data_IF_419345592740
#
_entry.id   IF_419345592740
#
_cell.length_a   1.000
_cell.length_b   1.000
_cell.length_c   1.000
_cell.angle_alpha   90.00
_cell.angle_beta   90.00
_cell.angle_gamma   90.00
#
_symmetry.space_group_name_H-M   'P 1'
#
loop_
_entity.id
_entity.type
_entity.pdbx_description
1 polymer ?
#
# COMPACT_ATOMS: atom_id res chain seq x y z
N UNK A 1 46.16 31.15 -12.32
CA UNK A 1 46.46 30.36 -11.28
C UNK A 1 44.97 29.50 -11.29
N UNK A 2 45.08 28.56 -11.58
CA UNK A 2 43.30 28.07 -12.00
C UNK A 2 43.06 26.91 -10.53
N UNK A 3 42.56 27.81 -9.72
CA UNK A 3 42.17 26.95 -8.12
C UNK A 3 41.04 25.88 -8.65
N UNK A 4 41.55 24.24 -9.12
CA UNK A 4 40.84 23.25 -9.18
C UNK A 4 39.81 23.20 -7.79
N UNK A 5 39.11 23.54 -7.90
CA UNK A 5 37.77 23.05 -6.45
C UNK A 5 37.63 21.62 -6.36
N UNK A 6 38.47 20.57 -6.10
CA UNK A 6 37.76 19.57 -5.79
C UNK A 6 36.54 18.78 -5.13
N UNK A 7 35.35 19.36 -5.42
CA UNK A 7 34.35 19.28 -4.69
C UNK A 7 34.16 17.70 -4.35
N UNK A 8 34.59 16.97 -3.33
CA UNK A 8 34.39 15.32 -3.00
C UNK A 8 32.79 15.02 -3.16
N UNK A 9 32.52 14.34 -4.16
CA UNK A 9 31.02 14.12 -4.67
C UNK A 9 30.75 14.06 -3.09
N UNK A 10 29.08 13.54 -2.79
CA UNK A 10 28.64 13.22 -1.33
C UNK A 10 28.38 12.11 -1.37
N UNK A 11 28.81 11.15 -0.67
CA UNK A 11 28.47 9.71 -0.54
C UNK A 11 26.55 8.96 -1.17
N UNK A 12 26.67 7.84 -1.59
CA UNK A 12 25.55 7.51 -2.34
C UNK A 12 24.59 7.74 -1.11
N UNK A 13 24.51 7.57 0.22
CA UNK A 13 23.43 7.74 1.12
C UNK A 13 22.95 8.95 1.51
N UNK A 14 24.09 10.90 1.19
CA UNK A 14 23.50 11.51 1.31
C UNK A 14 23.01 11.68 0.17
N UNK A 15 23.53 11.66 -0.89
CA UNK A 15 22.15 11.70 -2.06
C UNK A 15 21.48 11.42 -2.17
N UNK A 16 21.00 10.06 -1.33
CA UNK A 16 19.60 9.19 -1.41
C UNK A 16 18.78 10.27 -0.38
N UNK A 17 18.93 10.53 0.78
CA UNK A 17 18.69 11.73 1.47
C UNK A 17 18.34 13.01 0.56
N UNK A 18 19.03 12.99 0.15
CA UNK A 18 18.69 14.29 -0.66
C UNK A 18 17.73 14.25 -1.62
N UNK A 19 17.64 13.60 -2.39
CA UNK A 19 16.76 13.05 -3.39
C UNK A 19 15.23 12.59 -2.30
N UNK A 20 15.03 11.70 -1.64
CA UNK A 20 13.71 11.98 -0.52
C UNK A 20 13.25 13.09 0.20
N UNK A 21 14.39 14.09 0.36
CA UNK A 21 13.86 15.50 1.08
C UNK A 21 13.28 15.73 0.12
N UNK A 22 13.74 16.12 -1.07
CA UNK A 22 13.31 17.22 -2.66
C UNK A 22 11.83 16.26 -3.07
N UNK A 23 12.03 14.78 -3.05
CA UNK A 23 10.48 14.49 -3.68
C UNK A 23 9.95 14.43 -2.36
N UNK A 24 10.05 14.16 -0.97
CA UNK A 24 8.85 14.29 -0.51
C UNK A 24 8.16 16.14 -0.08
N UNK A 25 9.15 16.81 -0.37
CA UNK A 25 8.88 18.50 -0.32
C UNK A 25 7.59 18.32 -1.27
N UNK A 26 8.10 17.68 -2.69
CA UNK A 26 7.24 17.95 -3.77
C UNK A 26 6.15 17.13 -3.32
N UNK A 27 5.44 16.25 -2.55
CA UNK A 27 4.59 15.39 -2.26
C UNK A 27 3.80 16.04 -1.63
N UNK A 28 4.35 16.93 -0.44
CA UNK A 28 3.27 17.13 0.35
C UNK A 28 3.05 18.74 0.08
N UNK A 29 3.35 19.13 -1.24
CA UNK A 29 3.05 20.91 -1.70
C UNK A 29 2.00 20.17 -3.33
N UNK A 30 1.78 18.63 -3.20
CA UNK A 30 1.10 17.70 -4.38
C UNK A 30 -0.82 18.39 -3.84
N UNK A 31 -1.38 18.58 -4.52
CA UNK A 31 -2.95 18.71 -4.46
C UNK A 31 -3.16 17.03 -4.35
N UNK A 32 -2.15 16.04 -5.03
CA UNK A 32 -2.84 14.65 -4.91
C UNK A 32 -3.02 14.55 -3.31
N UNK A 33 -1.52 14.75 -2.39
CA UNK A 33 -1.86 14.47 -0.86
C UNK A 33 -2.55 14.89 -0.32
N UNK A 34 -3.20 16.59 -0.39
CA UNK A 34 -3.99 17.17 -0.23
C UNK A 34 -5.69 16.51 -0.12
N UNK A 35 -6.07 16.36 -1.45
CA UNK A 35 -7.17 15.24 -1.73
C UNK A 35 -7.58 13.97 -1.31
N UNK A 36 -6.17 13.10 -1.10
CA UNK A 36 -6.52 12.17 -0.39
C UNK A 36 -6.59 12.38 0.97
N UNK A 37 -5.92 13.09 1.64
CA UNK A 37 -6.06 13.26 2.94
C UNK A 37 -7.69 14.35 3.33
N UNK A 38 -8.41 14.56 2.64
CA UNK A 38 -9.63 15.47 2.43
C UNK A 38 -10.52 14.00 2.70
N UNK A 39 -10.14 12.91 1.91
CA UNK A 39 -10.99 11.68 1.73
C UNK A 39 -10.69 11.18 2.83
N UNK A 40 -9.29 11.03 3.68
CA UNK A 40 -9.09 9.87 4.67
C UNK A 40 -10.30 11.05 5.76
N UNK A 41 -10.05 12.16 6.13
CA UNK A 41 -10.47 12.86 6.92
C UNK A 41 -12.20 12.78 7.02
N UNK A 42 -12.73 13.04 5.74
CA UNK A 42 -14.36 12.99 5.29
C UNK A 42 -14.94 11.63 5.61
N UNK A 43 -14.32 10.55 5.70
CA UNK A 43 -14.94 9.22 5.65
C UNK A 43 -14.33 9.11 7.07
N UNK A 44 -13.34 9.36 7.79
CA UNK A 44 -13.04 9.74 9.42
C UNK A 44 -14.30 9.48 10.03
N UNK A 45 -14.40 11.26 10.15
CA UNK A 45 -15.73 12.29 10.29
C UNK A 45 -16.91 10.94 10.11
N UNK A 46 -17.46 10.87 8.83
CA UNK A 46 -18.26 9.90 8.19
C UNK A 46 -18.53 8.84 9.72
N UNK A 47 -17.80 7.62 9.37
CA UNK A 47 -17.43 6.73 9.99
C UNK A 47 -17.69 7.23 11.51
N UNK A 48 -17.52 7.49 12.35
CA UNK A 48 -17.07 8.03 13.51
C UNK A 48 -18.14 8.76 13.70
N UNK A 49 -19.30 9.68 13.07
CA UNK A 49 -20.37 10.43 13.67
C UNK A 49 -21.84 9.94 13.18
N UNK A 50 -21.72 8.96 12.10
CA UNK A 50 -23.19 8.25 11.49
C UNK A 50 -23.33 7.24 12.48
N UNK A 51 -22.78 6.44 13.05
CA UNK A 51 -22.95 5.13 13.76
C UNK A 51 -23.91 5.56 15.12
N UNK A 52 -23.77 6.27 15.55
CA UNK A 52 -24.32 6.85 16.81
C UNK A 52 -25.48 7.71 16.47
N UNK A 53 -25.58 8.63 15.52
CA UNK A 53 -26.76 9.07 15.05
C UNK A 53 -27.54 8.16 14.45
N UNK A 54 -27.77 7.18 14.08
CA UNK A 54 -28.50 6.40 13.75
C UNK A 54 -28.92 4.79 14.78
N UNK A 55 -28.77 5.44 15.73
CA UNK A 55 -28.87 4.70 17.12
C UNK A 55 -27.71 3.33 17.45
N UNK A 56 -26.83 3.14 16.44
CA UNK A 56 -26.14 2.02 16.78
C UNK A 56 -24.77 2.80 17.59
N UNK A 57 -24.97 2.20 18.91
CA UNK A 57 -23.70 2.60 20.04
C UNK A 57 -22.59 2.32 19.56
N UNK A 58 -21.59 2.71 19.97
CA UNK A 58 -19.85 2.14 19.63
C UNK A 58 -19.74 1.28 20.60
N UNK A 59 -18.94 0.27 19.84
CA UNK A 59 -18.39 -1.09 20.71
C UNK A 59 -17.80 -0.43 21.68
N UNK A 60 -17.83 -1.32 23.01
CA UNK A 60 -17.21 -1.04 23.82
C UNK A 60 -15.73 -1.39 24.17
N UNK A 61 -15.78 -3.08 23.06
CA UNK A 61 -14.27 -3.60 23.29
C UNK A 61 -13.76 -2.54 21.86
N UNK A 62 -12.40 -2.10 22.68
CA UNK A 62 -11.34 -1.49 21.71
C UNK A 62 -10.95 -1.65 20.29
N UNK A 63 -10.79 -2.93 20.18
CA UNK A 63 -10.15 -3.83 18.87
C UNK A 63 -11.63 -3.34 18.23
N UNK A 64 -12.63 -3.97 18.56
CA UNK A 64 -14.07 -3.67 18.05
C UNK A 64 -14.06 -2.27 17.10
N UNK A 65 -14.21 -1.62 18.11
CA UNK A 65 -13.86 -0.27 17.96
C UNK A 65 -13.35 0.54 16.94
N UNK A 66 -11.98 -0.15 16.99
CA UNK A 66 -11.07 0.55 15.86
C UNK A 66 -11.51 -0.48 14.84
N UNK A 67 -11.72 -1.82 14.48
CA UNK A 67 -11.84 -2.63 13.24
C UNK A 67 -13.14 -1.91 12.57
N UNK A 68 -14.27 -1.83 13.63
CA UNK A 68 -15.67 -1.00 12.50
C UNK A 68 -15.40 0.14 11.73
N UNK A 69 -14.50 0.94 12.29
CA UNK A 69 -14.02 1.97 11.60
C UNK A 69 -12.94 1.65 10.24
N UNK A 70 -11.99 0.66 10.79
CA UNK A 70 -11.08 0.25 9.50
C UNK A 70 -11.01 -0.45 8.83
N UNK A 71 -11.61 -1.76 8.81
CA UNK A 71 -11.53 -2.53 8.00
C UNK A 71 -12.41 -2.28 6.67
N UNK A 72 -13.08 -1.54 6.46
CA UNK A 72 -14.04 -1.36 5.29
C UNK A 72 -12.92 -0.86 3.97
N UNK A 73 -12.61 0.27 4.44
CA UNK A 73 -11.56 1.53 4.04
C UNK A 73 -9.96 0.94 4.04
N UNK A 74 -8.98 0.70 4.93
CA UNK A 74 -7.93 0.35 5.16
C UNK A 74 -7.11 -0.03 3.87
N UNK A 75 -7.60 -1.31 3.04
CA UNK A 75 -6.61 -1.79 2.11
C UNK A 75 -7.65 -0.99 0.81
N UNK A 76 -8.45 -0.26 0.59
CA UNK A 76 -8.61 0.19 -0.57
C UNK A 76 -7.90 1.82 -0.22
N UNK A 77 -7.44 2.56 0.49
CA UNK A 77 -6.87 3.65 0.95
C UNK A 77 -5.31 3.16 0.74
N UNK A 78 -5.33 2.57 0.72
CA UNK A 78 -3.92 1.95 0.89
C UNK A 78 -3.52 1.98 -0.94
N UNK A 79 -4.55 1.09 -0.90
CA UNK A 79 -4.68 0.99 -3.05
C UNK A 79 -4.34 2.21 -3.78
N UNK A 80 -5.48 2.91 -3.35
CA UNK A 80 -5.49 4.81 -3.60
C UNK A 80 -4.31 5.51 -3.49
N UNK A 81 -3.50 5.14 -2.13
CA UNK A 81 -2.69 6.43 -2.34
C UNK A 81 -1.11 5.42 -2.52
N UNK A 82 -0.65 4.57 -3.16
CA UNK A 82 0.02 3.55 -3.64
C UNK A 82 0.06 4.22 -5.35
N UNK A 83 -1.18 4.18 -5.60
CA UNK A 83 -1.60 4.33 -7.56
C UNK A 83 -0.86 6.11 -7.20
N UNK A 84 -1.95 7.15 -6.70
CA UNK A 84 -1.38 8.29 -6.66
C UNK A 84 0.24 8.67 -6.74
N UNK A 85 0.78 7.94 -5.59
CA UNK A 85 2.28 8.14 -5.37
C UNK A 85 3.10 7.40 -5.94
N UNK A 86 3.02 6.32 -5.96
CA UNK A 86 3.97 4.95 -6.66
C UNK A 86 3.95 4.61 -7.64
N UNK A 87 2.48 4.58 -8.25
CA UNK A 87 2.57 4.01 -9.78
C UNK A 87 3.17 4.54 -11.04
N UNK A 88 2.95 5.72 -10.73
CA UNK A 88 3.46 6.98 -11.45
C UNK A 88 5.18 7.35 -11.48
N UNK A 89 5.31 7.07 -9.99
CA UNK A 89 7.05 8.06 -9.22
C UNK A 89 8.45 7.67 -10.73
N UNK A 90 8.59 6.75 -11.50
CA UNK A 90 9.48 6.30 -12.34
C UNK A 90 8.78 7.16 -13.88
N UNK A 91 7.62 6.14 -14.24
CA UNK A 91 6.88 6.67 -15.59
C UNK A 91 7.09 8.23 -15.92
N UNK A 92 6.76 9.05 -14.83
CA UNK A 92 6.63 10.34 -15.06
C UNK A 92 7.80 11.42 -15.29
N UNK A 93 9.32 10.95 -14.67
CA UNK A 93 10.43 11.39 -15.58
C UNK A 93 10.65 11.07 -16.55
N UNK A 94 10.14 9.91 -17.36
CA UNK A 94 10.46 9.75 -19.03
C UNK A 94 9.61 10.51 -19.56
N UNK A 95 8.44 10.41 -19.10
CA UNK A 95 7.21 11.37 -19.53
C UNK A 95 7.23 12.67 -19.87
N UNK A 96 7.48 13.33 -19.10
CA UNK A 96 8.16 14.67 -18.54
C UNK A 96 9.48 15.18 -19.25
N UNK A 97 10.50 14.06 -19.58
CA UNK A 97 11.91 14.73 -20.23
C UNK A 97 12.37 15.19 -18.57
N UNK A 98 11.78 14.71 -17.96
CA UNK A 98 12.43 15.58 -16.63
C UNK A 98 14.26 14.87 -16.36
N UNK A 99 14.30 13.50 -16.53
CA UNK A 99 15.14 12.70 -17.09
C UNK A 99 16.31 12.84 -17.56
N UNK A 100 16.60 13.96 -18.24
CA UNK A 100 17.44 14.74 -19.75
C UNK A 100 18.12 15.47 -18.45
N UNK A 101 17.38 15.98 -17.50
CA UNK A 101 18.18 16.68 -16.01
C UNK A 101 18.72 15.89 -15.56
N UNK A 102 18.50 15.15 -14.80
CA UNK A 102 18.58 13.86 -13.69
C UNK A 102 19.40 13.14 -14.05
N UNK A 103 19.92 12.36 -15.48
CA UNK A 103 20.59 11.52 -15.84
C UNK A 103 22.16 12.19 -15.83
N UNK A 104 22.38 13.22 -16.71
CA UNK A 104 23.59 13.61 -16.78
C UNK A 104 24.77 14.19 -15.19
N UNK A 105 23.57 13.99 -14.87
CA UNK A 105 24.40 14.46 -13.24
C UNK A 105 25.00 13.26 -12.87
N UNK A 106 26.02 13.20 -12.10
CA UNK A 106 26.94 11.83 -11.70
C UNK A 106 26.01 10.99 -10.45
N UNK A 107 25.21 11.36 -10.47
CA UNK A 107 24.26 10.24 -9.17
C UNK A 107 23.93 9.33 -10.05
N UNK A 108 24.01 7.79 -9.41
CA UNK A 108 23.28 6.63 -9.87
C UNK A 108 21.94 6.50 -10.21
N UNK A 109 21.82 5.86 -11.38
CA UNK A 109 20.12 5.45 -11.20
C UNK A 109 19.17 4.87 -10.03
N UNK A 110 20.29 3.95 -9.49
CA UNK A 110 19.57 3.74 -8.12
C UNK A 110 19.77 3.86 -6.97
N UNK A 111 20.41 5.06 -6.77
CA UNK A 111 20.15 6.11 -5.47
C UNK A 111 18.96 7.30 -5.90
N UNK A 112 18.71 7.60 -7.17
CA UNK A 112 17.46 8.10 -7.71
C UNK A 112 16.41 7.16 -7.45
N UNK A 113 16.47 5.96 -7.76
CA UNK A 113 15.52 5.08 -7.34
C UNK A 113 14.93 4.63 -6.01
N UNK A 114 15.88 4.25 -5.13
CA UNK A 114 15.85 4.96 -3.68
C UNK A 114 15.21 5.81 -3.14
N UNK A 115 15.84 6.75 -3.71
CA UNK A 115 15.51 8.21 -2.64
C UNK A 115 14.24 8.32 -3.21
N UNK A 116 13.79 8.45 -4.32
CA UNK A 116 11.92 8.27 -4.37
C UNK A 116 11.29 7.14 -4.24
N UNK A 117 11.15 5.97 -4.09
CA UNK A 117 10.70 4.89 -3.49
C UNK A 117 10.56 5.36 -2.13
N UNK A 118 12.00 5.93 -1.32
CA UNK A 118 11.65 6.06 0.14
C UNK A 118 10.53 7.05 0.71
N UNK A 119 11.00 8.23 -0.74
CA UNK A 119 9.96 9.56 -0.18
C UNK A 119 8.65 9.07 -0.14
N UNK A 120 7.83 8.35 -1.55
CA UNK A 120 6.79 7.54 -1.64
C UNK A 120 6.14 6.49 -0.17
N UNK A 121 7.04 5.89 0.07
CA UNK A 121 6.92 5.16 1.47
C UNK A 121 6.68 6.06 2.41
N UNK A 122 7.16 7.25 2.66
CA UNK A 122 7.01 7.95 4.36
C UNK A 122 5.39 8.70 3.91
N UNK A 123 5.49 8.89 2.46
CA UNK A 123 4.22 9.85 2.10
C UNK A 123 2.81 8.66 2.27
N UNK A 124 2.90 7.24 1.94
CA UNK A 124 2.19 6.47 2.61
C UNK A 124 1.88 5.79 3.80
N UNK A 125 3.34 5.61 5.05
CA UNK A 125 3.26 5.59 6.05
C UNK A 125 2.28 6.78 6.78
N UNK A 126 2.49 8.26 6.19
CA UNK A 126 2.02 9.13 6.81
C UNK A 126 0.52 8.44 6.74
N UNK A 127 0.00 8.67 5.12
CA UNK A 127 -1.59 8.02 5.37
C UNK A 127 -1.91 7.10 6.14
N UNK A 128 -1.58 6.32 5.96
CA UNK A 128 -1.87 4.67 6.71
C UNK A 128 -1.73 5.30 8.58
N UNK A 129 -0.86 6.36 8.81
CA UNK A 129 -0.46 6.70 10.27
C UNK A 129 -1.80 7.09 10.87
N UNK A 130 -2.30 8.39 9.89
CA UNK A 130 -3.49 9.71 9.96
C UNK A 130 -4.69 8.80 9.98
N UNK A 131 -5.14 7.61 9.00
CA UNK A 131 -6.13 6.43 9.33
C UNK A 131 -6.13 5.85 9.89
N UNK A 132 -4.77 5.04 10.60
CA UNK A 132 -5.30 4.27 12.12
C UNK A 132 -5.11 5.30 13.56
N UNK A 133 -4.49 6.18 13.55
CA UNK A 133 -4.42 6.69 14.73
C UNK A 133 -5.77 7.59 15.47
N UNK A 134 -6.13 8.40 14.20
CA UNK A 134 -7.71 9.08 14.73
C UNK A 134 -8.84 8.29 15.17
N UNK A 135 -8.60 6.78 14.86
CA UNK A 135 -9.75 5.52 15.54
C UNK A 135 -9.42 5.26 16.57
N UNK A 136 -8.14 4.76 16.99
CA UNK A 136 -7.11 4.32 18.26
C UNK A 136 -7.45 5.20 19.20
N UNK A 137 -6.82 6.46 19.22
CA UNK A 137 -7.35 8.01 19.92
C UNK A 137 -8.62 8.06 20.27
N UNK A 138 -9.85 7.72 18.97
CA UNK A 138 -10.80 7.94 19.63
C UNK A 138 -11.45 6.58 20.38
N UNK A 139 -10.59 5.93 20.50
CA UNK A 139 -11.24 4.36 20.81
C UNK A 139 -10.37 4.57 21.95
N UNK A 140 -9.49 4.93 22.82
CA UNK A 140 -9.11 5.45 23.76
C UNK A 140 -9.77 6.22 24.27
N UNK A 141 -10.69 7.10 23.99
CA UNK A 141 -11.36 8.38 24.67
C UNK A 141 -12.58 7.75 24.73
N UNK A 142 -13.12 6.58 24.10
CA UNK A 142 -14.50 6.05 24.21
C UNK A 142 -14.46 4.56 25.53
N UNK A 143 -13.16 4.06 25.32
CA UNK A 143 -13.09 2.58 25.74
C UNK A 143 -12.43 2.48 27.09
N UNK A 144 -11.58 3.55 27.04
CA UNK A 144 -10.38 3.50 27.62
C UNK A 144 -9.18 2.80 27.76
N UNK A 145 -9.40 2.76 26.98
CA UNK A 145 -7.90 1.69 26.63
C UNK A 145 -7.39 1.53 25.12
N UNK A 146 -5.81 1.26 24.64
CA UNK A 146 -5.63 1.13 23.22
C UNK A 146 -5.67 -0.70 23.04
N UNK A 147 -6.41 -1.16 21.96
CA UNK A 147 -6.27 -3.12 21.57
C UNK A 147 -5.04 -3.08 20.81
N UNK A 148 -4.07 -4.14 21.58
CA UNK A 148 -3.15 -4.47 20.78
C UNK A 148 -3.10 -4.88 19.62
N UNK A 149 -4.33 -5.42 19.49
CA UNK A 149 -4.89 -5.88 17.79
C UNK A 149 -4.55 -5.01 16.60
N UNK A 150 -5.11 -3.66 17.35
CA UNK A 150 -5.13 -2.43 16.49
C UNK A 150 -3.81 -1.52 15.89
N UNK A 151 -2.72 -2.12 16.83
CA UNK A 151 -1.36 -1.78 16.93
C UNK A 151 -0.70 -3.06 15.88
N UNK A 152 -1.34 -4.21 16.01
CA UNK A 152 -0.45 -4.89 14.67
C UNK A 152 -1.38 -5.38 13.98
N UNK A 153 -2.87 -5.04 13.62
CA UNK A 153 -3.39 -4.39 12.27
C UNK A 153 -2.38 -3.27 11.60
N UNK A 154 -1.96 -2.17 12.16
CA UNK A 154 -1.42 -1.32 11.63
C UNK A 154 0.22 -1.54 11.35
N UNK A 155 0.31 -2.56 11.70
CA UNK A 155 1.86 -3.01 11.61
C UNK A 155 1.54 -3.71 10.03
N UNK A 156 0.63 -4.58 10.30
CA UNK A 156 0.22 -5.16 9.04
C UNK A 156 0.07 -4.52 8.03
N UNK A 157 -0.79 -3.10 7.69
CA UNK A 157 -1.21 -2.10 7.11
C UNK A 157 -0.01 -1.58 6.57
N UNK A 158 0.95 -1.33 7.08
CA UNK A 158 2.25 -0.21 6.82
C UNK A 158 3.23 -1.40 5.46
N UNK A 159 3.31 -2.60 6.50
CA UNK A 159 4.03 -3.93 5.66
C UNK A 159 3.57 -3.93 4.32
N UNK A 160 2.01 -4.29 4.05
CA UNK A 160 1.28 -4.36 2.88
C UNK A 160 1.19 -2.59 2.02
N UNK A 161 1.29 -1.50 2.44
CA UNK A 161 1.70 -0.28 1.68
C UNK A 161 2.86 -0.15 1.33
N UNK A 162 3.66 -1.15 2.16
CA UNK A 162 5.15 -0.94 1.26
C UNK A 162 5.09 -2.02 -0.26
N UNK A 163 4.96 -3.31 0.21
CA UNK A 163 4.51 -4.15 -1.04
C UNK A 163 4.16 -3.82 -1.79
N UNK A 164 2.68 -2.81 -1.89
CA UNK A 164 1.95 -2.59 -2.43
C UNK A 164 2.54 -1.44 -3.45
N UNK A 165 3.15 -0.37 -2.57
CA UNK A 165 4.17 0.46 -3.59
C UNK A 165 5.52 0.06 -4.25
N UNK A 166 6.40 -1.34 -3.84
CA UNK A 166 6.77 -1.92 -4.62
C UNK A 166 6.26 -2.97 -5.81
N UNK A 167 5.26 -3.19 -5.69
CA UNK A 167 4.36 -3.39 -7.07
C UNK A 167 4.06 -2.26 -8.42
N UNK A 168 3.49 -0.97 -7.55
CA UNK A 168 3.42 0.08 -8.26
C UNK A 168 4.78 0.63 -8.42
N UNK A 169 5.77 0.57 -8.63
CA UNK A 169 7.03 1.64 -8.87
C UNK A 169 7.65 -0.19 -9.79
N UNK A 170 7.41 -1.13 -9.09
CA UNK A 170 7.55 -1.91 -10.67
C UNK A 170 6.74 -1.86 -12.04
N UNK A 171 5.74 -1.64 -11.90
CA UNK A 171 4.68 -1.35 -13.15
C UNK A 171 5.16 -0.01 -13.72
N UNK A 172 5.21 1.18 -13.30
CA UNK A 172 6.55 2.48 -13.07
C UNK A 172 7.52 2.04 -14.02
N UNK A 173 8.08 1.50 -13.54
CA UNK A 173 9.33 0.88 -14.66
C UNK A 173 9.40 0.38 -15.80
N UNK A 174 8.41 -0.54 -16.04
CA UNK A 174 8.23 -1.03 -17.14
C UNK A 174 6.79 0.29 -18.04
N UNK A 175 6.17 0.63 -17.40
CA UNK A 175 5.37 1.73 -18.54
C UNK A 175 6.01 2.92 -19.11
N UNK A 176 5.58 3.46 -20.15
CA UNK A 176 6.21 4.30 -21.06
C UNK A 176 5.76 5.83 -20.47
N UNK A 177 3.87 5.85 -20.15
CA UNK A 177 3.11 6.29 -19.87
C UNK A 177 3.07 6.73 -18.25
N UNK A 178 2.40 7.58 -17.44
CA UNK A 178 1.95 7.50 -16.08
C UNK A 178 0.57 7.62 -15.94
N UNK A 179 0.03 8.12 -16.74
CA UNK A 179 -1.79 7.56 -16.69
C UNK A 179 -1.14 5.77 -17.31
N UNK A 180 -1.05 5.20 -17.63
CA UNK A 180 -1.07 3.81 -17.97
C UNK A 180 -0.40 3.11 -16.42
N UNK A 181 0.76 3.62 -16.16
CA UNK A 181 0.83 3.24 -14.96
C UNK A 181 0.03 3.16 -14.13
N UNK A 182 -0.46 3.91 -13.90
CA UNK A 182 -1.37 4.40 -12.43
C UNK A 182 -2.94 3.92 -13.00
N UNK A 183 -3.18 3.86 -14.22
CA UNK A 183 -4.58 2.88 -14.07
C UNK A 183 -4.39 1.43 -13.94
N UNK A 184 -2.88 1.05 -15.20
CA UNK A 184 -2.76 -0.63 -14.15
C UNK A 184 -2.72 -0.63 -13.31
N UNK A 185 -1.88 0.13 -12.35
CA UNK A 185 -1.28 -0.64 -10.88
C UNK A 185 -2.50 -0.72 -10.23
N UNK A 186 -3.78 0.71 -10.11
CA UNK A 186 -5.01 0.52 -9.89
C UNK A 186 -5.65 -0.58 -9.90
N UNK A 187 -6.15 -1.16 -11.31
CA UNK A 187 -6.70 -2.31 -11.63
C UNK A 187 -6.52 -3.80 -10.90
N UNK A 188 -4.68 -3.59 -11.08
CA UNK A 188 -3.95 -4.84 -11.09
C UNK A 188 -4.63 -5.07 -9.42
N UNK A 189 -4.05 -4.38 -8.49
CA UNK A 189 -4.52 -4.27 -6.61
C UNK A 189 -5.97 -4.28 -6.85
N UNK A 190 -7.12 -3.76 -6.73
CA UNK A 190 -8.23 -3.48 -6.74
C UNK A 190 -9.04 -4.21 -7.10
N UNK A 191 -8.76 -5.25 -8.35
CA UNK A 191 -9.65 -6.01 -9.44
C UNK A 191 -9.34 -7.40 -9.79
N UNK A 192 -8.01 -6.71 -10.45
CA UNK A 192 -7.35 -8.10 -11.10
C UNK A 192 -6.75 -9.58 -10.36
N UNK A 193 -6.57 -8.98 -9.06
CA UNK A 193 -5.99 -9.64 -8.07
C UNK A 193 -6.93 -10.45 -7.47
N UNK A 194 -7.72 -8.93 -6.74
CA UNK A 194 -8.92 -10.13 -5.71
C UNK A 194 -9.87 -10.83 -6.47
N UNK A 195 -10.47 -10.13 -7.76
CA UNK A 195 -11.00 -11.23 -8.43
C UNK A 195 -10.29 -12.43 -9.01
N UNK A 196 -8.93 -12.77 -9.35
CA UNK A 196 -8.65 -14.05 -9.31
C UNK A 196 -8.35 -14.71 -7.78
N UNK A 197 -8.05 -14.17 -6.97
CA UNK A 197 -7.86 -14.41 -5.45
C UNK A 197 -9.29 -15.31 -5.06
N UNK A 198 -10.38 -14.58 -5.58
CA UNK A 198 -12.21 -14.89 -5.24
C UNK A 198 -11.93 -16.43 -5.90
N UNK A 199 -11.99 -16.64 -7.37
CA UNK A 199 -12.02 -17.19 -8.59
C UNK A 199 -11.12 -18.79 -8.51
N UNK A 200 -9.77 -18.45 -7.82
CA UNK A 200 -9.04 -19.42 -7.54
C UNK A 200 -9.53 -20.05 -5.97
N UNK A 201 -9.72 -19.51 -5.34
CA UNK A 201 -10.12 -19.85 -3.89
C UNK A 201 -11.36 -20.17 -3.72
N UNK A 202 -12.54 -19.03 -3.56
CA UNK A 202 -13.71 -20.00 -3.71
C UNK A 202 -14.19 -21.03 -4.46
N UNK A 203 -14.24 -20.99 -6.08
CA UNK A 203 -14.35 -22.35 -7.33
C UNK A 203 -13.18 -23.03 -7.44
N UNK A 204 -11.97 -22.73 -7.52
CA UNK A 204 -10.64 -23.21 -7.50
C UNK A 204 -10.60 -24.46 -6.45
N UNK A 205 -10.95 -24.38 -5.43
CA UNK A 205 -10.50 -24.85 -4.10
C UNK A 205 -9.11 -25.24 -3.67
N UNK A 206 -8.40 -23.85 -3.72
CA UNK A 206 -7.22 -23.77 -3.60
C UNK A 206 -6.84 -22.47 -3.03
N UNK A 207 -5.86 -22.42 -1.99
CA UNK A 207 -5.52 -21.36 -1.21
C UNK A 207 -4.78 -20.48 -1.70
N UNK A 208 -5.02 -18.75 -2.77
CA UNK A 208 -4.36 -17.86 -3.09
C UNK A 208 -2.86 -17.64 -2.22
N UNK A 209 -2.48 -18.60 -2.00
CA UNK A 209 -1.33 -18.16 -0.60
C UNK A 209 0.05 -16.95 -1.59
N UNK A 210 0.02 -17.06 -2.99
CA UNK A 210 0.74 -16.51 -3.28
C UNK A 210 0.61 -14.98 -3.44
N UNK A 211 -1.12 -14.36 -3.44
CA UNK A 211 -1.43 -13.06 -3.70
C UNK A 211 -1.67 -11.98 -2.61
N UNK A 212 -0.85 -11.28 -2.84
CA UNK A 212 -0.65 -9.70 -2.37
C UNK A 212 -1.89 -9.31 -1.62
N UNK A 213 -3.39 -8.99 -2.37
CA UNK A 213 -4.33 -8.62 -2.10
C UNK A 213 -5.13 -10.03 -0.83
N UNK A 214 -4.68 -11.30 -1.12
CA UNK A 214 -5.60 -12.53 -0.20
C UNK A 214 -4.84 -12.23 1.30
N UNK A 215 -3.18 -12.16 1.24
CA UNK A 215 -2.57 -11.33 2.38
C UNK A 215 -2.53 -10.15 3.14
N UNK A 216 -3.11 -9.23 2.22
CA UNK A 216 -3.77 -8.88 2.66
C UNK A 216 -5.22 -8.46 3.53
N UNK A 217 -6.10 -8.99 3.68
CA UNK A 217 -7.08 -9.62 4.59
C UNK A 217 -6.25 -9.96 5.75
N UNK A 218 -5.16 -10.28 6.17
CA UNK A 218 -4.98 -10.43 7.39
C UNK A 218 -4.96 -9.12 8.56
N UNK A 219 -4.85 -8.14 7.65
CA UNK A 219 -5.54 -6.64 8.25
C UNK A 219 -6.49 -6.60 8.92
N UNK A 220 -7.60 -7.13 8.69
CA UNK A 220 -9.12 -6.66 8.82
C UNK A 220 -9.09 -8.43 10.17
N UNK A 221 -8.47 -9.40 9.09
CA UNK A 221 -8.34 -10.83 10.26
C UNK A 221 -7.97 -10.36 11.46
N UNK A 222 -6.86 -9.83 12.01
CA UNK A 222 -5.87 -9.47 13.11
C UNK A 222 -7.25 -9.32 14.40
N UNK A 223 -8.33 -8.92 13.79
CA UNK A 223 -9.23 -8.55 15.07
C UNK A 223 -9.93 -9.06 15.88
N UNK A 224 -10.50 -10.44 15.10
CA UNK A 224 -11.13 -11.28 15.47
C UNK A 224 -10.32 -11.98 16.02
N UNK A 225 -10.86 -12.28 17.72
CA UNK A 225 -10.28 -13.16 18.87
C UNK A 225 -11.31 -14.63 19.08
N UNK A 226 -10.91 -15.92 18.92
CA UNK A 226 -10.13 -16.42 18.27
C UNK A 226 -9.56 -15.60 16.57
N UNK A 227 -8.56 -15.94 16.26
CA UNK A 227 -8.42 -15.55 15.07
C UNK A 227 -8.90 -16.82 14.23
N UNK A 228 -9.60 -16.42 13.07
CA UNK A 228 -10.61 -17.20 12.15
C UNK A 228 -9.90 -18.61 11.37
N UNK A 229 -10.42 -19.22 10.86
CA UNK A 229 -10.34 -20.90 10.24
C UNK A 229 -10.36 -20.87 8.87
N UNK A 230 -9.83 -21.25 7.97
CA UNK A 230 -10.13 -21.59 6.80
C UNK A 230 -11.20 -22.59 6.89
N UNK A 231 -12.41 -22.19 6.41
CA UNK A 231 -13.77 -23.29 6.50
C UNK A 231 -14.30 -23.51 5.26
N UNK A 232 -14.64 -24.45 5.08
CA UNK A 232 -15.37 -25.62 3.49
C UNK A 232 -17.07 -25.36 4.12
N UNK A 233 -17.84 -24.36 3.10
CA UNK A 233 -18.68 -24.94 3.33
C UNK A 233 -19.72 -25.69 2.11
N UNK A 234 -20.71 -26.34 2.48
CA UNK A 234 -21.46 -27.58 1.25
C UNK A 234 -22.86 -26.70 1.41
N UNK A 235 -23.21 -26.25 0.24
CA UNK A 235 -24.70 -25.72 0.30
C UNK A 235 -25.67 -26.46 -0.89
N UNK A 236 -26.59 -27.22 -0.48
CA UNK A 236 -27.18 -27.97 -1.02
C UNK A 236 -28.37 -26.50 -1.67
N UNK A 237 -28.04 -27.40 -3.51
CA UNK A 237 -28.97 -26.46 -4.27
C UNK A 237 -29.73 -26.95 -5.13
N UNK A 238 -31.40 -26.36 -5.19
CA UNK A 238 -32.49 -26.65 -4.98
C UNK A 238 -32.53 -27.37 -6.39
N UNK A 239 -32.69 -28.79 -6.76
CA UNK A 239 -32.55 -29.13 -8.08
C UNK A 239 -31.51 -30.39 -8.16
N UNK A 240 -31.10 -30.63 -6.60
CA UNK A 240 -30.35 -31.89 -6.69
C UNK A 240 -28.50 -32.03 -6.78
N UNK A 241 -28.04 -30.93 -6.44
CA UNK A 241 -26.38 -30.97 -6.16
C UNK A 241 -25.89 -30.27 -5.16
N UNK A 242 -24.59 -30.60 -4.99
CA UNK A 242 -24.19 -29.60 -3.68
C UNK A 242 -22.96 -28.91 -4.40
N UNK A 243 -22.77 -27.78 -3.88
CA UNK A 243 -22.16 -26.75 -4.09
C UNK A 243 -20.99 -26.39 -2.83
N UNK A 244 -19.61 -26.59 -3.38
CA UNK A 244 -18.57 -26.45 -2.15
C UNK A 244 -18.38 -25.13 -2.40
N UNK A 245 -18.56 -24.71 -0.73
CA UNK A 245 -17.84 -23.28 -1.30
C UNK A 245 -16.08 -23.04 0.04
N UNK A 246 -15.13 -22.54 -0.55
CA UNK A 246 -14.12 -22.64 0.12
C UNK A 246 -13.62 -21.19 0.47
N UNK A 247 -13.60 -21.25 1.73
CA UNK A 247 -13.46 -20.35 2.48
C UNK A 247 -11.70 -19.88 3.01
N UNK A 248 -10.79 -19.78 2.59
CA UNK A 248 -9.98 -19.23 2.83
C UNK A 248 -9.31 -18.21 3.61
N UNK A 249 -8.58 -18.46 5.10
CA UNK A 249 -8.31 -17.08 5.67
C UNK A 249 -6.35 -17.05 5.91
N UNK A 250 -6.05 -15.99 5.16
CA UNK A 250 -4.04 -15.76 5.18
C UNK A 250 -3.93 -15.92 6.33
N UNK A 251 -3.17 -16.61 7.13
CA UNK A 251 -1.85 -16.86 7.90
C UNK A 251 -1.42 -15.80 8.15
N UNK A 252 -0.95 -14.69 9.32
CA UNK A 252 -0.44 -13.79 9.67
C UNK A 252 1.13 -13.96 9.86
N UNK A 253 1.66 -15.25 9.68
CA UNK A 253 3.27 -15.33 9.80
C UNK A 253 3.52 -15.59 7.99
N UNK A 254 2.51 -16.57 7.41
CA UNK A 254 2.54 -16.55 5.61
C UNK A 254 2.55 -14.95 5.31
N UNK A 255 1.53 -14.62 5.63
CA UNK A 255 1.39 -13.44 4.85
C UNK A 255 2.20 -12.08 4.86
N UNK A 256 2.99 -12.20 6.00
CA UNK A 256 4.48 -11.53 6.23
C UNK A 256 5.91 -11.50 5.47
N UNK A 257 5.44 -13.08 5.39
CA UNK A 257 6.76 -13.43 4.38
C UNK A 257 6.43 -13.44 2.90
N UNK A 258 5.19 -13.48 2.40
CA UNK A 258 4.66 -12.75 1.15
C UNK A 258 4.90 -11.17 0.78
N UNK A 259 4.62 -10.63 1.64
CA UNK A 259 4.25 -9.28 1.23
C UNK A 259 6.04 -8.81 1.46
N UNK A 260 7.27 -8.82 2.43
CA UNK A 260 8.53 -9.56 2.47
C UNK A 260 9.10 -9.66 0.89
N UNK A 261 8.54 -11.39 0.15
CA UNK A 261 8.95 -11.27 -1.33
C UNK A 261 8.29 -10.00 -1.57
N UNK A 262 7.28 -9.79 -1.97
CA UNK A 262 7.32 -8.94 -3.28
C UNK A 262 7.90 -7.84 -2.76
N UNK A 263 8.28 -7.08 -1.74
CA UNK A 263 9.11 -5.93 -1.55
C UNK A 263 10.42 -6.16 -1.91
N UNK A 264 11.00 -7.33 -1.94
CA UNK A 264 12.46 -7.79 -2.42
C UNK A 264 12.68 -7.58 -3.52
N UNK A 265 11.65 -8.87 -4.39
CA UNK A 265 11.81 -8.74 -5.87
C UNK A 265 11.20 -8.04 -6.53
N UNK A 266 10.32 -7.15 -6.21
CA UNK A 266 9.51 -6.05 -7.13
C UNK A 266 10.66 -5.13 -7.26
N UNK A 267 11.36 -4.69 -6.00
CA UNK A 267 12.38 -3.56 -6.15
C UNK A 267 13.41 -4.18 -6.58
N UNK A 268 13.87 -5.38 -6.82
CA UNK A 268 14.97 -5.55 -7.60
C UNK A 268 14.64 -5.65 -9.08
N UNK A 269 13.66 -6.15 -9.32
CA UNK A 269 13.20 -6.30 -10.69
C UNK A 269 12.86 -4.94 -11.25
N UNK A 270 11.87 -3.95 -10.28
CA UNK A 270 12.14 -2.64 -10.96
C UNK A 270 13.57 -1.98 -11.15
N UNK A 271 14.24 -2.18 -10.34
CA UNK A 271 15.77 -1.43 -10.31
C UNK A 271 16.58 -1.85 -11.93
N UNK A 272 16.66 -3.41 -11.86
CA UNK A 272 17.27 -3.55 -12.94
C UNK A 272 16.73 -3.03 -14.62
N UNK A 273 15.29 -3.19 -14.35
CA UNK A 273 14.68 -2.20 -15.67
C UNK A 273 15.05 -0.71 -15.63
N UNK A 274 14.58 -0.15 -14.78
CA UNK A 274 15.02 0.81 -14.60
C UNK A 274 16.66 1.45 -14.98
N UNK A 275 17.67 0.58 -14.34
CA UNK A 275 18.96 0.64 -15.06
C UNK A 275 19.35 0.51 -16.85
N UNK A 276 18.44 -0.10 -17.20
CA UNK A 276 18.25 -0.45 -18.55
C UNK A 276 17.86 0.28 -19.41
N UNK A 277 17.15 0.94 -18.81
CA UNK A 277 16.16 1.68 -19.58
C UNK A 277 16.60 2.63 -20.21
N UNK A 278 17.21 3.46 -21.05
CA UNK A 278 17.51 4.34 -22.01
C UNK A 278 16.31 5.35 -22.70
N UNK A 279 16.79 6.87 -22.08
CA UNK A 279 16.03 7.91 -22.83
C UNK A 279 16.50 7.70 -24.26
N UNK A 280 15.32 7.12 -25.00
CA UNK A 280 15.11 7.34 -26.14
C UNK A 280 14.42 8.31 -26.85
N UNK A 281 15.45 9.56 -27.95
CA UNK A 281 15.07 10.50 -28.23
C UNK A 281 13.18 10.21 -29.25
#
# INVERSE_FOLDING_TARGET
MAVTITRKLPSDLQQIVTVTRYDIFKHLRSRRLIGLLIIEIVLMVLLLLVPPLVGNPYPKDPAQFVSSITSTFTTILIVIAVTMFAADAISTEYQNRTGYLLFPNPVKKEVIYLGKFLSTFLIAVLAVTIWYWIPILAGLAVTGSISTLAIESYGLALLYAIAASSLGYLISSIMKGSIGAIVLTFFLLLMILPISDALVGTLGGVEPGYSLTYQAGTIDYIFQTPYPHSETSVIEVPGGGNMTFHTFIPQVGVAVGVMIGYIIIANLVAIIIFKRREMVG
#
